data_IF_037052179770
#
_entry.id   IF_037052179770
#
_cell.length_a   1.000
_cell.length_b   1.000
_cell.length_c   1.000
_cell.angle_alpha   90.00
_cell.angle_beta   90.00
_cell.angle_gamma   90.00
#
_symmetry.space_group_name_H-M   'P 1'
#
loop_
_entity.id
_entity.type
_entity.pdbx_description
1 polymer ?
#
# COMPACT_ATOMS: atom_id res chain seq x y z
N UNK A 1 -37.42 -5.60 -8.14
CA UNK A 1 -37.22 -6.75 -6.72
C UNK A 1 -35.47 -6.81 -7.05
N UNK A 2 -35.26 -7.79 -7.51
CA UNK A 2 -33.54 -8.29 -7.51
C UNK A 2 -32.69 -7.21 -7.74
N UNK A 3 -32.65 -6.67 -8.56
CA UNK A 3 -31.85 -5.51 -8.79
C UNK A 3 -30.93 -4.57 -7.49
N UNK A 4 -32.76 -4.64 -6.55
CA UNK A 4 -32.75 -3.48 -5.68
C UNK A 4 -31.88 -4.27 -4.12
N UNK A 5 -32.33 -5.21 -4.45
CA UNK A 5 -31.88 -6.35 -3.46
C UNK A 5 -30.26 -6.05 -3.46
N UNK A 6 -29.41 -6.93 -4.95
CA UNK A 6 -27.88 -6.69 -5.36
C UNK A 6 -27.70 -5.44 -4.81
N UNK A 7 -28.09 -4.60 -5.14
CA UNK A 7 -27.80 -3.14 -4.27
C UNK A 7 -27.33 -2.96 -2.78
N UNK A 8 -28.61 -2.86 -2.25
CA UNK A 8 -28.43 -2.99 -0.96
C UNK A 8 -27.53 -4.29 0.04
N UNK A 9 -27.71 -5.09 -0.76
CA UNK A 9 -26.32 -6.32 -0.22
C UNK A 9 -24.26 -5.38 -0.56
N UNK A 10 -24.46 -4.88 -1.66
CA UNK A 10 -23.50 -3.84 -2.15
C UNK A 10 -23.28 -2.80 -1.51
N UNK A 11 -24.31 -2.37 -0.70
CA UNK A 11 -23.85 -1.39 0.37
C UNK A 11 -23.57 -1.80 1.47
N UNK A 12 -24.85 -2.36 1.97
CA UNK A 12 -23.93 -3.13 3.15
C UNK A 12 -22.46 -3.66 3.12
N UNK A 13 -21.88 -4.23 2.22
CA UNK A 13 -20.62 -4.65 2.20
C UNK A 13 -19.50 -3.33 2.19
N UNK A 14 -19.92 -2.49 1.57
CA UNK A 14 -19.22 -1.26 1.24
C UNK A 14 -19.33 -0.36 2.37
N UNK A 15 -20.31 -0.59 3.31
CA UNK A 15 -20.61 0.46 4.60
C UNK A 15 -19.34 -0.01 5.26
N UNK A 16 -18.69 -1.34 5.75
CA UNK A 16 -17.55 -1.53 6.13
C UNK A 16 -16.18 -1.48 5.84
N UNK A 17 -16.24 -1.10 4.38
CA UNK A 17 -15.19 -0.88 3.66
C UNK A 17 -14.36 0.76 3.90
N UNK A 18 -13.21 -0.08 4.38
CA UNK A 18 -11.98 1.18 5.25
C UNK A 18 -11.59 1.82 3.95
N UNK A 19 -11.20 3.63 3.53
CA UNK A 19 -10.50 3.83 2.96
C UNK A 19 -9.07 3.52 3.14
N UNK A 20 -9.01 2.87 3.92
CA UNK A 20 -7.52 2.13 4.02
C UNK A 20 -7.50 1.26 3.17
N UNK A 21 -8.53 0.33 2.96
CA UNK A 21 -8.54 -1.17 1.84
C UNK A 21 -8.50 -0.68 0.32
N UNK A 22 -9.39 0.53 0.25
CA UNK A 22 -9.37 1.39 -0.98
C UNK A 22 -8.13 1.65 -1.44
N UNK A 23 -7.21 2.17 -0.64
CA UNK A 23 -6.02 2.85 -0.84
C UNK A 23 -4.78 1.30 -0.99
N UNK A 24 -4.79 0.69 -0.35
CA UNK A 24 -4.00 -0.63 -0.32
C UNK A 24 -4.43 -0.91 -1.50
N UNK A 25 -5.32 -1.22 -2.23
CA UNK A 25 -5.89 -1.92 -3.63
C UNK A 25 -5.16 -0.87 -4.62
N UNK A 26 -5.54 0.25 -4.54
CA UNK A 26 -4.72 1.13 -5.33
C UNK A 26 -3.20 1.09 -5.42
N UNK A 27 -2.63 1.10 -4.41
CA UNK A 27 -0.67 0.60 -4.45
C UNK A 27 -1.13 -0.79 -4.48
N UNK A 28 -1.22 -1.65 -4.40
CA UNK A 28 -1.21 -3.17 -5.00
C UNK A 28 -1.22 -2.82 -6.56
N UNK A 29 -2.79 -2.39 -7.59
CA UNK A 29 -3.10 -2.49 -8.59
C UNK A 29 -1.30 -1.86 -9.46
N UNK A 30 -1.11 -0.90 -9.18
CA UNK A 30 0.43 -0.34 -9.83
C UNK A 30 1.42 -1.36 -9.26
N UNK A 31 1.64 -2.00 -8.27
CA UNK A 31 2.87 -2.78 -8.33
C UNK A 31 2.72 -4.04 -8.65
N UNK A 32 1.40 -4.91 -8.77
CA UNK A 32 0.98 -5.74 -9.62
C UNK A 32 1.33 -5.69 -11.09
N UNK A 33 0.87 -4.54 -11.77
CA UNK A 33 0.96 -3.92 -13.32
C UNK A 33 2.65 -3.88 -13.49
N UNK A 34 3.50 -3.42 -12.30
CA UNK A 34 5.06 -3.19 -12.54
C UNK A 34 5.80 -4.75 -13.07
N UNK A 35 5.21 -5.70 -11.88
CA UNK A 35 5.89 -6.85 -11.80
C UNK A 35 5.41 -8.03 -12.83
N UNK A 36 3.83 -7.67 -12.88
CA UNK A 36 3.25 -8.82 -14.15
C UNK A 36 4.27 -8.50 -15.35
N UNK A 37 4.74 -7.40 -16.10
CA UNK A 37 4.96 -7.42 -17.02
C UNK A 37 7.04 -7.98 -17.32
N UNK A 38 7.27 -7.75 -16.29
CA UNK A 38 8.55 -8.39 -15.56
C UNK A 38 8.29 -9.80 -15.54
N UNK A 39 7.77 -10.43 -14.69
CA UNK A 39 7.47 -11.92 -14.54
C UNK A 39 6.87 -12.30 -15.50
N UNK A 40 6.16 -11.56 -16.77
CA UNK A 40 5.77 -12.31 -18.09
C UNK A 40 6.97 -12.79 -18.89
N UNK A 41 7.85 -11.79 -19.28
CA UNK A 41 9.28 -11.35 -19.89
C UNK A 41 10.02 -12.68 -19.04
N UNK A 42 10.73 -12.39 -17.66
CA UNK A 42 11.42 -13.53 -16.88
C UNK A 42 10.89 -14.56 -17.42
N UNK A 43 9.48 -15.47 -17.65
CA UNK A 43 9.64 -16.73 -17.86
C UNK A 43 9.31 -17.02 -19.52
N UNK A 44 9.41 -16.27 -20.18
CA UNK A 44 9.84 -16.63 -22.03
C UNK A 44 11.02 -17.62 -21.84
N UNK A 45 10.70 -18.60 -22.41
CA UNK A 45 11.57 -19.45 -22.98
C UNK A 45 12.94 -18.75 -23.75
N UNK A 46 13.20 -17.66 -24.07
CA UNK A 46 14.06 -17.08 -25.09
C UNK A 46 14.08 -15.61 -24.42
N UNK A 47 14.68 -15.52 -23.04
CA UNK A 47 15.04 -14.28 -22.53
C UNK A 47 16.66 -13.77 -22.84
N UNK A 48 16.81 -12.69 -23.22
CA UNK A 48 17.63 -12.16 -23.19
C UNK A 48 18.19 -12.12 -21.65
N UNK A 49 19.43 -12.15 -21.12
CA UNK A 49 19.22 -12.13 -19.25
C UNK A 49 20.14 -10.54 -19.61
N UNK A 50 20.63 -9.69 -20.71
CA UNK A 50 20.63 -8.45 -20.44
C UNK A 50 19.60 -7.58 -20.28
N UNK A 51 18.81 -7.89 -21.07
CA UNK A 51 17.44 -7.20 -21.51
C UNK A 51 17.12 -7.18 -19.89
N UNK A 52 16.96 -8.57 -19.13
CA UNK A 52 16.43 -9.27 -18.59
C UNK A 52 16.74 -8.02 -16.78
N UNK A 53 18.13 -8.25 -17.25
CA UNK A 53 18.80 -7.54 -15.97
C UNK A 53 18.46 -5.75 -15.78
N UNK A 54 17.95 -4.88 -17.07
CA UNK A 54 17.43 -3.71 -17.27
C UNK A 54 16.06 -4.00 -16.86
N UNK A 55 15.32 -4.72 -17.07
CA UNK A 55 13.90 -4.95 -16.49
C UNK A 55 13.47 -4.64 -15.42
N UNK A 56 14.46 -5.74 -14.59
CA UNK A 56 14.68 -6.02 -12.74
C UNK A 56 14.87 -4.29 -12.47
N UNK A 57 15.91 -4.25 -12.79
CA UNK A 57 16.55 -2.16 -12.16
C UNK A 57 15.28 -1.43 -12.73
N UNK A 58 14.83 -1.30 -13.54
CA UNK A 58 13.59 -0.75 -14.43
C UNK A 58 12.58 -0.83 -13.33
N UNK A 59 11.96 -1.95 -12.91
CA UNK A 59 11.22 -2.42 -12.02
C UNK A 59 10.75 -2.06 -10.48
N UNK A 60 12.47 -2.21 -10.32
CA UNK A 60 13.09 -1.54 -8.52
C UNK A 60 13.15 -0.23 -8.74
N UNK A 61 13.33 0.65 -9.52
CA UNK A 61 13.90 1.54 -9.75
C UNK A 61 12.20 2.61 -9.85
N UNK A 62 11.17 1.96 -10.25
CA UNK A 62 9.41 2.27 -10.48
C UNK A 62 9.09 1.74 -8.98
N UNK A 63 9.05 0.93 -8.58
CA UNK A 63 8.92 0.41 -7.01
C UNK A 63 8.97 1.65 -6.32
N UNK A 64 10.70 2.09 -6.17
CA UNK A 64 10.92 3.11 -4.97
C UNK A 64 10.88 4.75 -5.32
N UNK A 65 10.61 4.73 -6.28
CA UNK A 65 9.88 5.77 -6.85
C UNK A 65 8.33 5.98 -6.45
N UNK A 66 7.60 5.09 -6.10
CA UNK A 66 6.45 4.89 -5.00
C UNK A 66 6.41 5.39 -3.65
N UNK A 67 7.65 4.66 -2.78
CA UNK A 67 8.28 4.92 -1.87
C UNK A 67 8.73 6.95 -1.16
N UNK A 68 7.48 7.70 -1.75
CA UNK A 68 8.01 8.79 -1.12
C UNK A 68 6.07 9.53 -1.02
N UNK A 69 6.61 10.58 0.04
CA UNK A 69 5.37 11.51 0.61
C UNK A 69 4.37 11.60 -0.49
N UNK A 70 4.93 12.18 -1.64
CA UNK A 70 3.61 12.98 -2.80
C UNK A 70 3.18 11.46 -3.57
N UNK A 71 3.92 10.73 -3.71
CA UNK A 71 3.03 9.48 -4.58
C UNK A 71 2.21 9.21 -3.23
N UNK A 72 2.31 9.20 -1.93
CA UNK A 72 1.47 8.53 -1.24
C UNK A 72 0.55 9.34 -1.09
N UNK A 73 0.51 11.12 -0.88
CA UNK A 73 -0.75 11.77 -1.18
C UNK A 73 -1.61 11.83 -2.32
N UNK A 74 -0.98 11.39 -3.34
CA UNK A 74 -1.26 11.12 -5.03
C UNK A 74 -2.44 9.87 -5.01
N UNK A 75 -2.23 8.48 -3.87
CA UNK A 75 -2.86 7.15 -3.98
C UNK A 75 -4.24 7.87 -3.11
N UNK A 76 -3.74 8.26 -1.78
CA UNK A 76 -4.98 9.26 -1.28
C UNK A 76 -6.12 9.60 -1.48
N UNK A 77 -5.56 10.65 -2.48
CA UNK A 77 -6.42 11.33 -2.91
C UNK A 77 -7.77 10.65 -3.81
N UNK A 78 -6.70 9.48 -4.86
CA UNK A 78 -7.90 8.95 -5.73
C UNK A 78 -8.18 7.88 -5.04
N UNK A 79 -7.74 7.58 -4.02
CA UNK A 79 -8.43 6.85 -2.81
C UNK A 79 -9.70 6.99 -2.17
N UNK A 80 -9.71 8.40 -2.12
CA UNK A 80 -10.85 9.29 -1.52
C UNK A 80 -11.71 9.85 -2.81
N UNK A 81 -11.07 9.66 -3.07
CA UNK A 81 -12.08 9.84 -4.95
C UNK A 81 -13.27 8.57 -4.90
N UNK A 82 -12.66 7.80 -5.27
CA UNK A 82 -13.32 6.15 -5.19
C UNK A 82 -14.03 5.51 -4.13
N UNK A 83 -13.91 6.20 -3.11
CA UNK A 83 -14.71 5.93 -1.82
C UNK A 83 -15.74 6.55 -1.88
N UNK A 84 -15.77 8.27 -2.62
CA UNK A 84 -17.08 8.78 -2.42
C UNK A 84 -17.76 8.34 -3.65
N UNK A 85 -17.26 7.84 -4.30
CA UNK A 85 -18.03 7.65 -5.36
C UNK A 85 -18.80 6.55 -5.29
N UNK A 86 -18.46 5.34 -4.44
CA UNK A 86 -19.03 4.45 -4.16
C UNK A 86 -19.93 4.35 -2.62
N UNK A 87 -19.85 5.61 -2.17
CA UNK A 87 -20.44 6.33 -0.55
C UNK A 87 -20.17 5.41 0.29
N UNK A 88 -18.70 5.00 0.55
CA UNK A 88 -17.59 4.81 1.44
C UNK A 88 -17.28 5.87 2.39
N UNK A 89 -16.49 5.85 4.07
CA UNK A 89 -16.27 6.47 4.61
C UNK A 89 -15.18 6.79 4.27
N UNK A 90 -14.39 8.24 3.65
CA UNK A 90 -13.17 8.93 3.62
C UNK A 90 -12.21 9.37 4.72
N UNK A 91 -12.82 8.80 6.00
CA UNK A 91 -12.03 9.06 6.65
C UNK A 91 -11.41 7.83 7.59
N UNK A 92 -10.04 7.59 7.82
CA UNK A 92 -9.45 7.10 8.76
C UNK A 92 -9.71 6.46 9.67
N UNK A 93 -10.22 5.48 10.29
CA UNK A 93 -10.44 4.88 11.99
C UNK A 93 -9.95 5.02 12.50
N UNK A 94 -10.58 6.20 13.74
CA UNK A 94 -9.48 6.69 15.09
C UNK A 94 -9.67 5.58 15.70
N UNK A 95 -8.55 5.17 15.56
CA UNK A 95 -8.01 3.93 17.02
C UNK A 95 -7.81 4.26 18.38
N UNK A 96 -8.26 3.69 19.51
CA UNK A 96 -7.93 4.07 21.02
C UNK A 96 -6.40 4.27 20.96
N UNK A 97 -5.99 5.35 21.21
CA UNK A 97 -4.40 5.55 21.41
C UNK A 97 -4.16 4.73 22.98
N UNK A 98 -3.11 3.83 23.40
CA UNK A 98 -2.48 3.10 24.38
C UNK A 98 -1.82 4.21 24.54
N UNK A 99 -1.38 4.49 26.06
CA UNK A 99 -0.58 5.47 27.09
C UNK A 99 0.20 4.27 27.35
N UNK A 100 1.47 4.24 27.53
CA UNK A 100 2.04 3.56 28.57
C UNK A 100 2.54 4.51 29.79
N UNK A 101 2.62 4.23 30.98
CA UNK A 101 2.71 4.79 32.04
C UNK A 101 4.70 5.11 32.00
N UNK A 102 4.89 6.20 32.32
CA UNK A 102 6.21 6.93 32.36
C UNK A 102 6.97 5.94 33.93
N UNK A 103 7.95 5.33 33.32
CA UNK A 103 8.90 5.00 34.78
C UNK A 103 10.03 5.68 35.50
N UNK A 104 10.48 6.28 36.75
CA UNK A 104 11.33 7.12 37.09
C UNK A 104 12.62 6.66 36.81
N UNK A 105 12.97 7.60 35.92
CA UNK A 105 14.05 7.48 35.47
C UNK A 105 14.72 7.08 33.48
N UNK A 106 13.20 7.01 32.63
CA UNK A 106 13.21 7.05 31.68
C UNK A 106 13.08 8.33 30.89
N UNK A 107 14.09 8.71 29.79
CA UNK A 107 14.39 10.21 29.21
C UNK A 107 13.32 10.23 28.10
N UNK A 108 13.27 9.21 27.20
CA UNK A 108 12.33 9.32 26.06
C UNK A 108 10.73 8.62 26.73
N UNK A 109 10.60 9.00 25.94
CA UNK A 109 8.60 8.96 25.37
C UNK A 109 8.41 8.33 24.16
N UNK A 110 8.40 6.87 24.16
CA UNK A 110 8.34 6.49 22.90
C UNK A 110 6.46 6.90 23.04
N UNK A 111 6.24 7.86 22.46
CA UNK A 111 5.01 8.37 21.79
C UNK A 111 4.12 7.40 21.11
N UNK A 112 3.09 6.62 20.59
CA UNK A 112 2.34 6.31 20.01
C UNK A 112 1.93 7.40 18.86
N UNK A 113 2.07 7.14 17.64
CA UNK A 113 1.68 7.98 16.74
C UNK A 113 -0.23 7.92 16.56
N UNK A 114 -0.37 9.01 17.27
CA UNK A 114 -1.59 9.19 17.61
C UNK A 114 -2.93 9.30 15.94
N UNK A 115 -2.32 10.11 15.00
CA UNK A 115 -2.86 10.23 13.79
C UNK A 115 -2.94 8.79 12.74
N UNK A 116 -4.38 8.10 12.76
CA UNK A 116 -4.49 7.08 11.73
C UNK A 116 -3.59 7.59 10.48
N UNK A 117 -4.16 8.08 9.93
CA UNK A 117 -3.59 8.31 8.33
C UNK A 117 -1.55 8.31 8.47
N UNK A 118 -0.95 9.29 9.20
CA UNK A 118 0.65 9.09 9.64
C UNK A 118 0.94 7.51 9.89
N UNK A 119 -0.18 6.92 10.89
CA UNK A 119 0.40 5.52 11.18
C UNK A 119 0.24 4.81 10.27
N UNK A 120 -0.53 4.55 9.29
CA UNK A 120 -1.07 3.93 7.86
C UNK A 120 0.03 4.12 7.37
N UNK A 121 0.34 5.63 6.80
CA UNK A 121 1.48 5.80 5.94
C UNK A 121 2.74 5.30 6.42
N UNK A 122 3.07 5.34 7.30
CA UNK A 122 4.64 4.62 8.07
C UNK A 122 4.51 2.81 8.65
N UNK A 123 3.42 2.68 9.08
CA UNK A 123 3.48 1.16 9.38
C UNK A 123 2.89 0.13 7.94
N UNK A 124 2.31 1.00 7.12
CA UNK A 124 1.44 0.52 6.35
C UNK A 124 2.12 -0.01 4.76
N UNK A 125 2.01 1.61 4.37
CA UNK A 125 2.68 1.91 3.01
C UNK A 125 4.10 1.70 3.06
N UNK A 126 4.75 2.38 3.85
CA UNK A 126 5.96 2.76 3.33
C UNK A 126 6.88 1.10 3.76
N UNK A 127 6.66 0.91 5.04
CA UNK A 127 6.90 -0.85 5.50
C UNK A 127 6.66 -1.95 4.34
N UNK A 128 5.38 -1.71 3.45
CA UNK A 128 5.25 -2.28 2.10
C UNK A 128 6.47 -2.27 0.99
N UNK A 129 6.30 -0.86 0.47
CA UNK A 129 7.25 -0.64 -0.63
C UNK A 129 8.89 -1.33 0.06
N UNK A 130 9.25 -0.72 1.47
CA UNK A 130 10.69 -1.38 2.28
C UNK A 130 10.51 -3.03 2.02
N UNK A 131 9.84 -3.66 2.30
CA UNK A 131 10.20 -5.21 2.37
C UNK A 131 9.76 -6.00 0.91
N UNK A 132 9.12 -4.98 -0.05
CA UNK A 132 9.28 -5.20 -1.21
C UNK A 132 10.65 -5.42 -1.88
N UNK A 133 11.11 -3.70 -2.04
CA UNK A 133 12.37 -3.50 -1.86
C UNK A 133 13.61 -4.53 -2.01
N UNK A 134 13.21 -5.14 -0.44
CA UNK A 134 14.41 -5.82 0.51
C UNK A 134 14.20 -7.09 -0.31
N UNK A 135 12.98 -7.72 -0.82
CA UNK A 135 12.87 -9.05 -1.44
C UNK A 135 13.06 -9.42 -2.74
N UNK A 136 12.97 -7.79 -3.42
CA UNK A 136 13.98 -7.96 -4.84
C UNK A 136 15.41 -7.87 -4.78
N UNK A 137 15.78 -7.21 -3.81
CA UNK A 137 17.80 -7.12 -3.30
C UNK A 137 18.02 -8.59 -3.41
N UNK A 138 17.16 -9.19 -2.12
CA UNK A 138 17.69 -10.26 -1.88
C UNK A 138 17.40 -11.28 -3.06
N UNK A 139 16.26 -11.32 -3.90
CA UNK A 139 16.51 -12.47 -4.78
C UNK A 139 17.60 -12.34 -6.53
N UNK A 140 17.60 -10.81 -6.57
CA UNK A 140 18.57 -10.89 -7.96
C UNK A 140 19.71 -10.24 -7.56
N UNK A 141 20.16 -9.55 -6.22
CA UNK A 141 21.47 -8.83 -6.02
C UNK A 141 21.97 -9.53 -4.97
N UNK A 142 21.75 -10.73 -4.07
CA UNK A 142 22.59 -10.96 -2.90
C UNK A 142 22.71 -12.84 -3.74
N UNK A 143 24.31 -12.54 -3.70
CA UNK A 143 25.20 -13.79 -4.58
C UNK A 143 25.73 -14.32 -3.11
#
# INVERSE_FOLDING_TARGET
MARHHKRLQKQLVYSDMLVEFILLLEVWEEILSNTFSLSNYLQNSAVDIALAARMIQSTITSVKALRNDDAFKTKLKRAKEIAMEECVNTSFEVERVRHRKKMPGETSFDEPIADSERKFKTQVYFALFDTLIQEFNIRFFRF
#
